data_IF_680674288204
#
_entry.id   IF_680674288204
#
_cell.length_a   1.000
_cell.length_b   1.000
_cell.length_c   1.000
_cell.angle_alpha   90.00
_cell.angle_beta   90.00
_cell.angle_gamma   90.00
#
_symmetry.space_group_name_H-M   'P 1'
#
loop_
_entity.id
_entity.type
_entity.pdbx_description
1 polymer ?
#
# COMPACT_ATOMS: atom_id res chain seq x y z
N UNK A 1 12.15 18.18 45.02
CA UNK A 1 12.71 18.23 43.60
C UNK A 1 13.44 17.22 42.79
N UNK A 2 14.02 16.15 43.47
CA UNK A 2 14.40 14.77 43.25
C UNK A 2 13.90 14.15 42.80
N UNK A 3 12.71 13.52 43.43
CA UNK A 3 11.87 11.89 43.07
C UNK A 3 11.46 11.52 41.41
N UNK A 4 10.38 12.94 41.32
CA UNK A 4 9.98 13.14 39.90
C UNK A 4 11.41 12.38 38.75
N UNK A 5 11.99 12.91 38.69
CA UNK A 5 13.42 12.73 38.02
C UNK A 5 13.83 11.50 37.30
N UNK A 6 13.76 10.67 38.11
CA UNK A 6 14.03 9.15 38.47
C UNK A 6 13.07 8.14 37.63
N UNK A 7 11.96 8.69 38.00
CA UNK A 7 10.86 7.90 37.43
C UNK A 7 10.25 8.17 35.56
N UNK A 8 10.77 9.36 35.21
CA UNK A 8 10.92 9.57 33.45
C UNK A 8 12.03 8.76 32.80
N UNK A 9 13.50 8.31 33.65
CA UNK A 9 13.91 7.77 33.33
C UNK A 9 14.08 6.19 32.68
N UNK A 10 12.77 5.84 34.08
CA UNK A 10 12.97 4.55 33.63
C UNK A 10 11.83 3.80 32.45
N UNK A 11 10.96 4.81 32.54
CA UNK A 11 9.53 4.99 31.63
C UNK A 11 10.03 4.69 30.17
N UNK A 12 11.06 5.76 29.77
CA UNK A 12 12.01 5.74 28.83
C UNK A 12 12.52 4.47 28.31
N UNK A 13 13.66 3.80 29.06
CA UNK A 13 14.09 2.82 28.76
C UNK A 13 13.40 1.05 28.62
N UNK A 14 11.62 1.52 29.01
CA UNK A 14 10.87 0.31 29.24
C UNK A 14 9.98 0.37 27.63
N UNK A 15 10.19 1.44 27.04
CA UNK A 15 9.60 1.71 25.67
C UNK A 15 10.08 1.25 24.71
N UNK A 16 11.80 1.61 24.82
CA UNK A 16 12.43 1.24 23.77
C UNK A 16 12.99 -0.27 23.76
N UNK A 17 12.30 -1.62 24.41
CA UNK A 17 12.16 -3.14 24.04
C UNK A 17 11.64 -3.34 23.85
N UNK A 18 10.56 -2.53 23.50
CA UNK A 18 9.03 -3.54 23.05
C UNK A 18 9.20 -3.46 21.34
N UNK A 19 10.45 -2.61 20.52
CA UNK A 19 10.05 -2.99 19.04
C UNK A 19 10.93 -3.85 18.76
N UNK A 20 11.61 -5.15 19.34
CA UNK A 20 12.44 -6.20 18.83
C UNK A 20 11.65 -7.42 18.83
N UNK A 21 10.29 -7.12 18.10
CA UNK A 21 9.98 -8.59 17.59
C UNK A 21 9.06 -8.73 16.75
N UNK A 22 9.82 -9.33 15.69
CA UNK A 22 8.89 -9.26 14.39
C UNK A 22 8.84 -8.46 13.39
N UNK A 23 9.69 -8.23 12.29
CA UNK A 23 9.79 -7.11 11.55
C UNK A 23 10.53 -7.89 10.07
N UNK A 24 11.07 -8.94 9.89
CA UNK A 24 12.07 -9.63 9.08
C UNK A 24 11.48 -10.02 7.69
N UNK A 25 10.36 -10.48 7.70
CA UNK A 25 9.83 -11.42 6.41
C UNK A 25 8.86 -10.17 5.37
N UNK A 26 7.96 -9.12 6.69
CA UNK A 26 6.90 -8.27 5.72
C UNK A 26 8.04 -6.84 4.94
N UNK A 27 9.57 -6.54 5.36
CA UNK A 27 10.24 -5.47 5.11
C UNK A 27 10.67 -6.00 3.68
N UNK A 28 11.24 -7.00 3.14
CA UNK A 28 11.74 -7.84 1.98
C UNK A 28 10.53 -7.59 0.84
N UNK A 29 9.25 -7.67 1.20
CA UNK A 29 7.65 -7.80 0.15
C UNK A 29 7.59 -6.18 0.28
N UNK A 30 7.45 -5.67 1.68
CA UNK A 30 7.21 -3.97 1.25
C UNK A 30 8.27 -3.29 0.31
N UNK A 31 9.57 -3.55 0.53
CA UNK A 31 10.65 -3.01 -0.31
C UNK A 31 10.70 -3.47 -1.89
N UNK A 32 10.13 -4.69 -1.99
CA UNK A 32 10.04 -4.99 -3.23
C UNK A 32 8.28 -4.63 -4.12
N UNK A 33 7.78 -4.01 -3.44
CA UNK A 33 6.25 -3.55 -4.20
C UNK A 33 6.41 -1.92 -4.22
N UNK A 34 7.58 -1.45 -3.26
CA UNK A 34 8.15 0.18 -3.51
C UNK A 34 8.86 -0.04 -4.62
N UNK A 35 10.20 -1.04 -5.16
CA UNK A 35 10.51 -0.57 -5.94
C UNK A 35 9.83 -1.17 -7.23
N UNK A 36 8.80 -1.86 -7.68
CA UNK A 36 8.23 -2.40 -8.65
C UNK A 36 7.00 -1.03 -8.59
N UNK A 37 6.40 -0.58 -7.73
CA UNK A 37 5.61 0.88 -7.77
C UNK A 37 6.49 2.11 -8.72
N UNK A 38 8.06 2.21 -8.62
CA UNK A 38 8.93 2.79 -8.89
C UNK A 38 9.18 3.21 -10.19
N UNK A 39 9.21 1.85 -10.52
CA UNK A 39 9.72 1.36 -11.85
C UNK A 39 8.62 1.02 -13.08
N UNK A 40 7.15 0.70 -12.95
CA UNK A 40 6.39 0.66 -13.43
C UNK A 40 5.92 1.26 -14.42
N UNK A 41 5.08 1.18 -15.54
CA UNK A 41 5.14 2.35 -16.70
C UNK A 41 5.84 2.75 -17.54
N UNK A 42 7.22 3.04 -16.62
CA UNK A 42 7.86 3.90 -17.47
C UNK A 42 7.72 4.71 -17.48
N UNK A 43 7.72 5.74 -18.78
CA UNK A 43 7.28 7.30 -18.95
C UNK A 43 6.16 7.39 -18.76
N UNK A 44 5.31 6.28 -18.95
CA UNK A 44 3.67 6.36 -19.04
C UNK A 44 3.08 6.95 -17.61
N UNK A 45 2.97 8.20 -17.98
CA UNK A 45 1.96 8.62 -16.55
C UNK A 45 0.74 8.15 -16.36
N UNK A 46 -0.18 7.60 -17.19
CA UNK A 46 -1.46 6.89 -16.81
C UNK A 46 -1.11 5.37 -16.36
N UNK A 47 -0.15 4.96 -16.82
CA UNK A 47 0.02 3.71 -16.39
C UNK A 47 0.75 3.63 -14.52
N UNK A 48 1.58 4.61 -14.62
CA UNK A 48 1.81 5.28 -12.86
C UNK A 48 0.86 5.88 -12.08
N UNK A 49 0.36 6.55 -12.79
CA UNK A 49 -1.17 7.19 -11.78
C UNK A 49 -1.99 5.78 -11.60
N UNK A 50 -2.16 5.23 -12.34
CA UNK A 50 -2.97 3.86 -12.27
C UNK A 50 -2.67 2.89 -11.19
N UNK A 51 -1.58 2.28 -11.50
CA UNK A 51 -0.60 1.20 -10.47
C UNK A 51 -0.63 1.70 -9.13
N UNK A 52 -0.72 3.46 -8.78
CA UNK A 52 -0.19 3.57 -7.72
C UNK A 52 -1.15 4.44 -6.89
N UNK A 53 -2.74 3.88 -7.93
CA UNK A 53 -4.22 4.79 -7.01
C UNK A 53 -4.93 3.04 -6.53
N UNK A 54 -4.16 2.11 -7.33
CA UNK A 54 -4.89 0.82 -7.01
C UNK A 54 -4.01 0.39 -6.26
N UNK A 55 -3.10 0.88 -5.32
CA UNK A 55 -1.99 0.20 -4.73
C UNK A 55 -3.00 0.74 -3.25
N UNK A 56 -3.00 1.86 -3.39
CA UNK A 56 -3.88 2.77 -2.08
C UNK A 56 -5.13 2.73 -1.99
N UNK A 57 -5.96 2.16 -3.29
CA UNK A 57 -7.40 1.63 -2.83
C UNK A 57 -7.19 0.29 -2.59
N UNK A 58 -6.00 -0.79 -2.96
CA UNK A 58 -6.56 -1.83 -1.73
C UNK A 58 -5.83 -1.81 -0.29
N UNK A 59 -4.65 -1.27 -0.28
CA UNK A 59 -4.50 -1.11 0.94
C UNK A 59 -5.63 -0.31 1.97
N UNK A 60 -6.02 0.90 1.47
CA UNK A 60 -7.45 0.82 2.45
C UNK A 60 -8.52 -0.01 2.23
N UNK A 61 -9.08 -0.69 1.36
CA UNK A 61 -10.06 -1.47 1.49
C UNK A 61 -9.74 -2.77 2.33
N UNK A 62 -8.94 -3.67 1.63
CA UNK A 62 -8.02 -4.48 2.50
C UNK A 62 -7.35 -4.33 4.39
N UNK A 63 -7.46 -3.07 4.40
CA UNK A 63 -6.29 -2.56 5.28
C UNK A 63 -4.97 -3.62 5.74
N UNK A 64 -4.81 -3.89 4.77
CA UNK A 64 -2.81 -3.89 4.21
C UNK A 64 -2.76 -3.77 3.25
N UNK A 65 -0.87 -3.73 3.43
CA UNK A 65 0.41 -3.71 2.17
C UNK A 65 -0.36 -4.64 1.14
N UNK A 66 -0.27 -3.73 -0.05
CA UNK A 66 -0.33 -4.97 -1.06
C UNK A 66 0.89 -5.25 -1.53
N UNK A 67 0.79 -6.19 -2.06
CA UNK A 67 2.18 -7.38 -2.82
C UNK A 67 2.37 -7.23 -4.11
N UNK A 68 3.63 -7.43 -4.97
CA UNK A 68 3.81 -7.48 -5.99
C UNK A 68 3.18 -8.33 -7.21
N UNK A 69 2.44 -9.49 -6.11
CA UNK A 69 1.38 -10.57 -7.08
C UNK A 69 0.50 -10.47 -7.18
N UNK A 70 0.05 -8.98 -6.14
CA UNK A 70 -1.33 -8.40 -6.11
C UNK A 70 -1.67 -7.12 -7.11
N UNK A 71 -0.69 -6.87 -7.21
CA UNK A 71 -0.39 -5.85 -8.31
C UNK A 71 -0.77 -6.16 -9.66
N UNK A 72 0.75 -6.81 -9.96
CA UNK A 72 0.63 -7.91 -10.91
C UNK A 72 -1.05 -8.50 -11.39
N UNK A 73 -1.50 -9.03 -10.40
CA UNK A 73 -3.40 -9.38 -10.55
C UNK A 73 -4.22 -8.71 -10.84
N UNK A 74 -4.05 -7.16 -10.75
CA UNK A 74 -5.02 -6.02 -10.59
C UNK A 74 -4.30 -5.42 -12.02
N UNK A 75 -3.05 -5.28 -12.73
CA UNK A 75 -2.68 -4.61 -13.69
C UNK A 75 -3.14 -5.08 -15.22
N UNK A 76 -3.76 -6.86 -14.98
CA UNK A 76 -3.84 -7.13 -16.16
C UNK A 76 -5.55 -7.51 -15.73
N UNK A 77 -6.12 -7.01 -15.08
CA UNK A 77 -7.36 -6.72 -14.55
C UNK A 77 -8.46 -5.86 -16.02
N UNK A 78 -9.42 -5.86 -16.46
CA UNK A 78 -10.43 -4.75 -17.13
C UNK A 78 -10.72 -3.92 -16.21
N UNK A 79 -10.64 -3.94 -15.07
CA UNK A 79 -11.09 -2.68 -13.96
C UNK A 79 -9.89 -1.67 -14.22
N UNK A 80 -8.62 -2.53 -14.28
CA UNK A 80 -7.33 -1.35 -14.51
C UNK A 80 -7.40 -0.54 -15.71
N UNK A 81 -7.64 -1.16 -16.57
CA UNK A 81 -8.08 -0.84 -18.36
C UNK A 81 -8.54 0.48 -18.10
N UNK A 82 -9.75 0.64 -17.33
CA UNK A 82 -11.19 1.15 -16.98
C UNK A 82 -10.24 2.52 -16.43
N UNK A 83 -9.77 1.79 -14.97
CA UNK A 83 -8.85 3.16 -14.41
C UNK A 83 -7.95 3.86 -15.29
N UNK A 84 -7.27 3.35 -15.93
CA UNK A 84 -6.40 3.50 -16.70
C UNK A 84 -6.95 4.74 -17.75
N UNK A 85 -8.34 4.32 -18.12
CA UNK A 85 -9.01 5.08 -19.21
C UNK A 85 -9.30 6.50 -18.32
N UNK A 86 -9.88 6.38 -17.63
CA UNK A 86 -10.37 7.40 -16.92
C UNK A 86 -9.06 8.32 -16.14
N UNK A 87 -7.79 8.35 -16.42
CA UNK A 87 -6.18 8.88 -15.93
C UNK A 87 -5.70 9.35 -16.87
N UNK A 88 -6.34 9.06 -17.95
CA UNK A 88 -5.69 9.41 -19.72
C UNK A 88 -5.53 10.78 -19.92
N UNK A 89 -4.63 11.35 -20.67
CA UNK A 89 -4.26 13.21 -20.82
C UNK A 89 -4.12 13.28 -19.12
N UNK A 90 -3.40 12.68 -18.23
CA UNK A 90 -3.44 13.53 -16.90
C UNK A 90 -4.09 13.70 -16.11
N UNK A 91 -5.75 12.92 -16.19
CA UNK A 91 -6.46 13.05 -15.62
C UNK A 91 -6.32 12.83 -13.98
N UNK A 92 -6.18 13.31 -13.12
CA UNK A 92 -6.52 12.67 -11.38
C UNK A 92 -7.63 12.07 -10.88
N UNK A 93 -7.73 10.40 -10.95
CA UNK A 93 -8.66 9.78 -10.44
C UNK A 93 -8.62 9.73 -8.63
N UNK A 94 -9.22 9.99 -8.16
CA UNK A 94 -9.16 10.08 -6.58
C UNK A 94 -9.59 8.57 -6.06
N UNK A 95 -9.01 8.30 -5.05
CA UNK A 95 -8.89 6.90 -3.96
C UNK A 95 -10.24 6.44 -4.41
N UNK A 96 -11.50 7.10 -3.78
CA UNK A 96 -12.49 6.52 -3.66
C UNK A 96 -12.94 5.96 -4.88
N UNK A 97 -13.01 6.86 -6.26
CA UNK A 97 -13.23 6.60 -7.70
C UNK A 97 -12.31 5.85 -7.94
N UNK A 98 -11.34 5.16 -7.82
CA UNK A 98 -10.48 3.71 -7.65
C UNK A 98 -10.74 3.05 -7.33
N UNK A 99 -11.35 3.21 -5.81
CA UNK A 99 -11.88 1.79 -5.22
C UNK A 99 -13.02 1.26 -5.81
N UNK A 100 -13.72 2.56 -6.12
CA UNK A 100 -15.40 2.01 -6.90
C UNK A 100 -15.12 1.13 -7.88
N UNK A 101 -13.93 1.50 -8.93
CA UNK A 101 -13.53 0.79 -10.59
C UNK A 101 -13.30 -0.45 -9.99
N UNK A 102 -12.08 -0.71 -9.36
CA UNK A 102 -11.42 -1.60 -8.68
C UNK A 102 -12.14 -2.41 -7.31
N UNK A 103 -13.28 -2.52 -7.25
CA UNK A 103 -14.28 -2.43 -6.30
C UNK A 103 -14.14 -4.27 -5.86
N UNK A 104 -14.53 -5.00 -7.09
CA UNK A 104 -14.92 -6.52 -7.39
C UNK A 104 -13.23 -7.06 -7.32
N UNK A 105 -12.34 -6.80 -7.91
CA UNK A 105 -11.01 -7.44 -8.21
C UNK A 105 -10.57 -7.00 -6.59
N UNK A 106 -10.21 -6.14 -6.38
CA UNK A 106 -9.75 -6.08 -4.64
C UNK A 106 -10.23 -6.70 -3.68
N UNK A 107 -11.36 -7.10 -3.74
CA UNK A 107 -12.43 -7.61 -2.44
C UNK A 107 -12.52 -8.95 -3.32
N UNK A 108 -12.17 -9.45 -4.48
CA UNK A 108 -12.22 -11.00 -4.48
C UNK A 108 -10.37 -11.13 -4.01
N UNK A 109 -9.59 -10.37 -3.94
CA UNK A 109 -7.71 -10.40 -3.50
C UNK A 109 -7.95 -9.90 -1.67
N UNK A 110 -9.01 -9.32 -1.32
CA UNK A 110 -8.83 -9.12 0.45
C UNK A 110 -9.56 -10.80 0.81
N UNK A 111 -10.33 -11.09 0.43
CA UNK A 111 -11.35 -12.50 0.48
C UNK A 111 -10.28 -13.87 1.04
N UNK A 112 -9.18 -13.55 -0.60
CA UNK A 112 -7.73 -14.78 -0.40
C UNK A 112 -7.19 -14.83 0.58
N UNK A 113 -6.88 -14.52 1.47
CA UNK A 113 -6.18 -14.15 3.00
C UNK A 113 -7.10 -14.32 4.24
N UNK A 114 -7.85 -14.65 3.84
CA UNK A 114 -8.59 -14.70 5.16
C UNK A 114 -8.80 -16.09 5.64
#
# INVERSE_FOLDING_TARGET
MIQIYIMEKYLSLFLLSLITSTASANTSEQERTVRYLSSYGGLNYSDKGAINMASMAFTQSCNRNITVAELNSISTSAEFAELKSEMQDGKAVGVNKAKFILHEKIDKLCKKRK
#
